data_IF_276893363140
#
_entry.id   IF_276893363140
#
_cell.length_a   1.000
_cell.length_b   1.000
_cell.length_c   1.000
_cell.angle_alpha   90.00
_cell.angle_beta   90.00
_cell.angle_gamma   90.00
#
_symmetry.space_group_name_H-M   'P 1'
#
loop_
_entity.id
_entity.type
_entity.pdbx_description
1 polymer ?
#
# COMPACT_ATOMS: atom_id res chain seq x y z
N UNK A 1 20.28 3.97 -15.33
CA UNK A 1 19.40 4.12 -16.08
C UNK A 1 18.55 5.59 -15.76
N UNK A 2 18.30 6.00 -16.53
CA UNK A 2 17.32 7.22 -16.24
C UNK A 2 16.07 6.57 -15.76
N UNK A 3 15.33 7.40 -14.83
CA UNK A 3 14.03 6.74 -14.39
C UNK A 3 12.37 7.17 -15.00
N UNK A 4 13.25 8.05 -15.97
CA UNK A 4 12.00 8.28 -17.40
C UNK A 4 12.06 6.58 -18.53
N UNK A 5 12.80 6.13 -18.22
CA UNK A 5 13.38 4.61 -19.05
C UNK A 5 12.43 4.16 -18.46
N UNK A 6 12.33 3.49 -17.07
CA UNK A 6 11.29 3.00 -15.94
C UNK A 6 9.57 3.05 -16.80
N UNK A 7 9.81 4.35 -16.77
CA UNK A 7 8.26 5.11 -16.66
C UNK A 7 7.66 4.97 -17.68
N UNK A 8 8.48 5.38 -18.93
CA UNK A 8 8.23 4.69 -20.56
C UNK A 8 7.53 3.42 -20.60
N UNK A 9 8.46 2.46 -20.15
CA UNK A 9 7.81 0.95 -20.12
C UNK A 9 6.91 0.93 -19.39
N UNK A 10 6.54 1.34 -18.27
CA UNK A 10 5.19 0.50 -17.17
C UNK A 10 3.75 1.39 -17.88
N UNK A 11 4.49 2.96 -18.92
CA UNK A 11 3.04 3.69 -19.48
C UNK A 11 2.28 2.79 -20.54
N UNK A 12 3.24 1.94 -21.13
CA UNK A 12 2.84 0.99 -22.37
C UNK A 12 1.78 -0.17 -21.95
N UNK A 13 1.73 -0.25 -21.00
CA UNK A 13 0.84 -1.44 -19.85
C UNK A 13 -0.07 -1.04 -19.50
N UNK A 14 -0.97 -1.55 -20.04
CA UNK A 14 -2.76 -1.44 -19.34
C UNK A 14 -3.25 -2.26 -18.21
N UNK A 15 -2.70 -3.41 -17.58
CA UNK A 15 -3.28 -4.36 -17.56
C UNK A 15 -2.49 -5.07 -16.52
N UNK A 16 -2.55 -5.25 -15.18
CA UNK A 16 -1.50 -6.14 -13.97
C UNK A 16 -1.22 -5.18 -13.24
N UNK A 17 -0.08 -5.54 -12.92
CA UNK A 17 0.63 -4.63 -12.00
C UNK A 17 2.23 -5.12 -11.68
N UNK A 18 2.83 -6.32 -12.46
CA UNK A 18 4.06 -6.94 -12.13
C UNK A 18 5.28 -6.16 -13.03
N UNK A 19 4.67 -5.55 -13.88
CA UNK A 19 5.98 -4.35 -14.16
C UNK A 19 6.10 -3.55 -13.29
N UNK A 20 4.74 -2.62 -12.46
CA UNK A 20 5.05 -1.64 -11.33
C UNK A 20 6.24 -2.28 -10.55
N UNK A 21 6.09 -3.54 -10.03
CA UNK A 21 6.76 -4.20 -9.22
C UNK A 21 8.23 -4.41 -9.59
N UNK A 22 8.61 -5.01 -11.19
CA UNK A 22 9.76 -4.74 -11.37
C UNK A 22 10.40 -3.26 -11.73
N UNK A 23 9.67 -2.26 -11.94
CA UNK A 23 10.25 -1.25 -12.06
C UNK A 23 10.87 -0.76 -10.47
N UNK A 24 10.05 -1.37 -9.58
CA UNK A 24 10.94 -0.58 -8.31
C UNK A 24 11.25 -1.34 -8.12
N UNK A 25 11.57 -2.79 -8.00
CA UNK A 25 12.85 -3.70 -7.97
C UNK A 25 13.90 -2.76 -8.67
N UNK A 26 13.98 -2.12 -9.94
CA UNK A 26 15.29 -1.48 -10.68
C UNK A 26 15.63 -0.21 -9.61
N UNK A 27 14.36 0.20 -9.49
CA UNK A 27 14.76 2.09 -8.86
C UNK A 27 15.49 1.44 -7.08
N UNK A 28 14.84 0.73 -6.92
CA UNK A 28 15.43 0.29 -5.43
C UNK A 28 16.97 -0.32 -5.59
N UNK A 29 17.35 -1.15 -6.55
CA UNK A 29 18.88 -1.20 -6.57
C UNK A 29 19.71 -0.65 -7.43
N UNK A 30 19.35 0.99 -7.77
CA UNK A 30 20.14 2.06 -8.08
C UNK A 30 20.44 3.12 -8.06
N UNK A 31 18.80 3.65 -6.85
CA UNK A 31 18.76 4.80 -6.55
C UNK A 31 18.88 5.19 -4.74
N UNK A 32 19.59 5.88 -3.59
CA UNK A 32 19.31 6.19 -2.85
C UNK A 32 18.25 6.19 -2.54
N UNK A 33 17.95 6.32 -0.78
CA UNK A 33 16.43 6.32 0.07
C UNK A 33 15.67 7.41 -0.56
N UNK A 34 16.89 8.58 -0.55
CA UNK A 34 16.07 10.34 -0.73
C UNK A 34 15.63 10.18 -1.96
N UNK A 35 16.40 9.92 -3.37
CA UNK A 35 15.80 9.95 -4.09
C UNK A 35 14.86 9.25 -4.45
N UNK A 36 14.66 8.09 -4.27
CA UNK A 36 13.37 7.08 -4.07
C UNK A 36 12.38 8.24 -3.56
N UNK A 37 12.45 8.37 -2.74
CA UNK A 37 11.20 9.27 -2.00
C UNK A 37 10.95 10.54 -2.85
N UNK A 38 11.86 11.27 -3.51
CA UNK A 38 11.17 12.12 -4.08
C UNK A 38 10.76 12.10 -5.62
N UNK A 39 11.34 11.00 -6.12
CA UNK A 39 10.91 10.24 -7.61
C UNK A 39 9.18 9.76 -6.80
N UNK A 40 9.10 9.34 -6.25
CA UNK A 40 7.61 8.86 -5.82
C UNK A 40 6.86 10.22 -5.60
N UNK A 41 7.43 11.15 -4.84
CA UNK A 41 6.70 12.69 -5.11
C UNK A 41 6.03 12.88 -6.18
N UNK A 42 7.16 13.09 -7.38
CA UNK A 42 6.80 13.63 -8.52
C UNK A 42 6.18 12.71 -9.12
N UNK A 43 6.46 11.29 -8.66
CA UNK A 43 5.48 9.97 -9.82
C UNK A 43 3.76 10.11 -9.06
N UNK A 44 4.00 11.02 -7.77
CA UNK A 44 2.55 10.81 -7.64
C UNK A 44 1.56 11.57 -8.58
N UNK A 45 2.29 13.26 -8.26
CA UNK A 45 1.35 14.60 -9.31
C UNK A 45 1.08 14.14 -10.55
N UNK A 46 1.74 12.67 -11.04
CA UNK A 46 1.46 12.34 -12.74
C UNK A 46 0.33 12.38 -13.13
N UNK A 47 -0.44 12.45 -14.28
CA UNK A 47 -1.64 12.38 -14.98
C UNK A 47 -2.09 10.67 -15.17
N UNK A 48 -0.91 10.03 -15.38
CA UNK A 48 -1.33 8.40 -16.22
C UNK A 48 -1.46 7.52 -14.60
N UNK A 49 -2.10 6.72 -14.18
CA UNK A 49 -2.56 6.18 -12.85
C UNK A 49 -1.58 5.01 -12.41
N UNK A 50 -1.23 4.58 -13.75
CA UNK A 50 0.34 3.57 -14.03
C UNK A 50 1.51 3.94 -13.37
N UNK A 51 1.86 5.57 -13.30
CA UNK A 51 3.11 6.05 -12.79
C UNK A 51 2.72 6.44 -11.28
N UNK A 52 1.49 6.79 -10.77
CA UNK A 52 0.71 6.48 -9.11
C UNK A 52 1.08 5.86 -8.74
N UNK A 53 0.65 4.32 -9.54
CA UNK A 53 0.87 3.20 -9.44
C UNK A 53 1.93 2.76 -8.73
N UNK A 54 3.44 3.42 -9.09
CA UNK A 54 4.76 3.04 -9.42
C UNK A 54 4.81 3.93 -8.23
N UNK A 55 4.42 5.34 -7.68
CA UNK A 55 4.35 5.97 -6.36
C UNK A 55 4.54 5.40 -5.31
N UNK A 56 3.01 4.94 -5.49
CA UNK A 56 2.25 4.03 -4.56
C UNK A 56 3.70 3.04 -3.99
N UNK A 57 3.60 2.34 -4.62
CA UNK A 57 4.29 1.32 -4.06
C UNK A 57 5.73 1.41 -3.88
N UNK A 58 6.97 2.54 -4.25
CA UNK A 58 7.85 2.70 -3.89
C UNK A 58 7.34 3.78 -2.76
N UNK A 59 6.31 3.98 -2.02
CA UNK A 59 6.11 4.55 -0.91
C UNK A 59 5.81 3.36 0.11
N UNK A 60 5.01 2.18 -0.34
CA UNK A 60 4.92 1.49 0.15
C UNK A 60 6.09 0.39 1.01
N UNK A 61 7.02 0.20 -0.02
CA UNK A 61 8.57 -0.06 0.17
C UNK A 61 9.59 0.79 1.47
N UNK A 62 9.32 1.94 1.37
CA UNK A 62 9.96 3.00 1.99
C UNK A 62 9.04 2.94 3.38
N UNK A 63 7.90 2.62 3.60
CA UNK A 63 6.99 2.70 4.22
C UNK A 63 7.63 1.50 5.61
N UNK A 64 8.18 0.58 5.50
CA UNK A 64 9.08 -0.24 5.83
C UNK A 64 9.48 0.14 7.40
N UNK A 65 9.84 1.21 6.90
CA UNK A 65 10.58 1.29 7.95
C UNK A 65 10.71 3.13 7.98
N UNK A 66 10.18 4.04 7.41
CA UNK A 66 9.78 5.36 7.15
C UNK A 66 8.72 6.06 7.60
N UNK A 67 7.67 6.62 8.33
CA UNK A 67 7.02 6.54 9.14
C UNK A 67 6.19 7.98 8.18
N UNK A 68 6.98 9.29 7.69
CA UNK A 68 6.54 9.69 6.60
C UNK A 68 6.38 9.30 5.24
N UNK A 69 6.70 8.13 4.88
CA UNK A 69 5.99 7.46 3.93
C UNK A 69 4.92 6.33 4.01
N UNK A 70 4.50 6.74 5.19
CA UNK A 70 3.60 5.54 6.11
C UNK A 70 2.19 6.88 5.97
N UNK A 71 3.00 7.88 6.62
CA UNK A 71 1.80 9.15 6.28
C UNK A 71 1.71 9.13 5.18
N UNK A 72 2.26 9.35 4.32
CA UNK A 72 1.85 9.98 2.52
C UNK A 72 0.76 9.09 1.98
N UNK A 73 0.68 7.42 2.15
CA UNK A 73 -0.15 6.42 1.87
C UNK A 73 -1.49 6.94 2.47
N UNK A 74 -1.50 6.82 3.94
CA UNK A 74 -2.73 6.88 4.58
C UNK A 74 -3.26 8.10 4.51
N UNK A 75 -2.48 9.52 3.90
CA UNK A 75 -3.06 10.68 3.81
C UNK A 75 -3.65 11.35 2.15
N UNK A 76 -2.58 10.99 1.18
CA UNK A 76 -2.28 11.50 0.09
C UNK A 76 -2.69 10.39 -0.68
N UNK A 77 -2.32 9.13 -0.98
CA UNK A 77 -2.31 8.02 -1.69
C UNK A 77 -3.83 7.78 -1.71
N UNK A 78 -4.33 7.67 -0.44
CA UNK A 78 -5.68 7.30 0.01
C UNK A 78 -7.03 8.39 -0.83
N UNK A 79 -6.52 9.24 -0.98
CA UNK A 79 -7.72 10.41 -1.83
C UNK A 79 -7.45 9.89 -3.16
N UNK A 80 -6.65 9.26 -3.97
CA UNK A 80 -7.01 8.79 -5.51
C UNK A 80 -8.09 8.07 -6.04
N UNK A 81 -8.78 8.44 -7.22
CA UNK A 81 -9.57 8.19 -7.50
C UNK A 81 -9.33 7.16 -8.17
N UNK A 82 -8.25 6.61 -8.68
CA UNK A 82 -8.12 6.03 -9.50
C UNK A 82 -8.15 4.00 -8.48
N UNK A 83 -9.08 3.24 -9.00
CA UNK A 83 -9.46 1.82 -8.39
C UNK A 83 -7.99 1.00 -8.41
N UNK A 84 -7.22 1.00 -9.31
CA UNK A 84 -6.00 0.22 -9.50
C UNK A 84 -4.90 1.20 -8.53
N UNK A 85 -4.48 2.17 -8.60
CA UNK A 85 -3.92 2.44 -7.19
C UNK A 85 -4.47 2.18 -5.82
N UNK A 86 -5.82 2.51 -5.70
CA UNK A 86 -6.23 1.86 -4.49
C UNK A 86 -5.53 0.67 -4.14
N UNK A 87 -5.52 -0.42 -5.11
CA UNK A 87 -5.13 -1.90 -4.87
C UNK A 87 -3.92 -1.88 -4.60
N UNK A 88 -2.95 -0.62 -5.37
CA UNK A 88 -1.38 -0.87 -5.05
C UNK A 88 -1.25 -0.76 -3.39
N UNK A 89 -2.39 1.04 -3.12
CA UNK A 89 -2.21 0.90 -1.78
C UNK A 89 -2.59 -0.11 -0.76
N UNK A 90 -3.66 -1.09 -1.20
CA UNK A 90 -3.70 -1.94 -0.40
C UNK A 90 -2.40 -2.97 0.05
N UNK A 91 -1.59 -3.61 -1.03
CA UNK A 91 -0.52 -3.77 -1.33
C UNK A 91 0.76 -3.73 -0.15
N UNK A 92 0.57 -1.99 -0.48
CA UNK A 92 1.68 -1.30 -0.02
C UNK A 92 1.47 -1.58 1.68
N UNK A 93 0.27 -1.14 2.08
CA UNK A 93 -0.13 -1.37 3.55
C UNK A 93 0.19 -3.00 3.91
N UNK A 94 -0.38 -4.23 3.13
CA UNK A 94 0.49 -5.65 3.70
C UNK A 94 1.73 -6.17 3.74
N UNK A 95 2.09 -5.13 2.54
CA UNK A 95 4.17 -5.11 2.90
C UNK A 95 4.56 -4.35 3.94
N UNK A 96 3.59 -3.07 4.49
CA UNK A 96 4.02 -2.89 5.29
C UNK A 96 4.11 -3.54 6.84
N UNK A 97 2.93 -4.63 7.20
CA UNK A 97 2.51 -4.69 8.34
C UNK A 97 3.58 -6.44 8.26
N UNK A 98 3.51 -6.91 7.07
CA UNK A 98 4.13 -8.18 6.55
C UNK A 98 5.47 -8.07 7.16
N UNK A 99 6.23 -6.55 7.03
CA UNK A 99 7.68 -6.25 7.00
C UNK A 99 7.64 -6.03 8.75
N UNK A 100 6.72 -5.70 9.34
CA UNK A 100 7.29 -5.13 10.42
C UNK A 100 6.62 -6.21 11.62
N UNK A 101 6.07 -7.25 10.78
CA UNK A 101 5.37 -8.00 11.80
C UNK A 101 3.87 -8.09 12.02
N UNK A 102 2.77 -8.71 11.85
CA UNK A 102 1.59 -8.17 12.09
C UNK A 102 1.12 -8.24 13.15
N UNK A 103 1.66 -8.52 14.38
CA UNK A 103 1.35 -8.67 15.48
C UNK A 103 1.77 -7.08 16.29
N UNK A 104 3.30 -6.98 15.93
CA UNK A 104 3.74 -5.41 16.06
C UNK A 104 3.06 -4.29 14.84
N UNK A 105 2.32 -4.97 14.43
CA UNK A 105 1.46 -3.49 13.40
C UNK A 105 -0.31 -3.83 13.90
N UNK A 106 -0.72 -4.35 15.03
CA UNK A 106 -1.88 -4.28 15.04
C UNK A 106 -2.42 -2.54 15.75
N UNK A 107 -1.96 -2.19 16.66
CA UNK A 107 -1.95 -0.55 16.39
C UNK A 107 -2.34 0.00 15.25
N UNK A 108 -1.17 -0.06 14.34
CA UNK A 108 -1.82 0.61 12.75
C UNK A 108 -3.10 0.37 12.62
N UNK A 109 -3.15 -1.09 12.11
CA UNK A 109 -4.53 -1.51 11.49
C UNK A 109 -5.31 -0.96 12.18
N UNK A 110 -5.29 -0.96 13.42
CA UNK A 110 -6.74 -0.81 13.76
C UNK A 110 -6.90 1.31 13.95
N UNK A 111 -5.90 1.75 14.00
CA UNK A 111 -6.00 3.06 13.44
C UNK A 111 -6.34 3.73 12.40
N UNK A 112 -5.74 2.84 11.22
CA UNK A 112 -6.43 2.76 9.72
C UNK A 112 -7.84 2.24 9.68
N UNK A 113 -8.41 0.81 10.34
CA UNK A 113 -9.61 1.10 10.22
C UNK A 113 -10.77 1.81 10.97
N UNK A 114 -10.36 2.52 12.14
CA UNK A 114 -11.04 3.55 12.76
C UNK A 114 -10.73 5.33 11.95
N UNK A 115 -10.33 5.02 10.77
CA UNK A 115 -10.62 6.36 10.36
C UNK A 115 -11.64 6.92 9.18
N UNK A 116 -12.09 8.28 9.03
CA UNK A 116 -13.27 8.76 8.74
C UNK A 116 -13.30 8.35 7.00
N UNK A 117 -11.91 8.33 6.24
CA UNK A 117 -11.64 7.94 5.05
C UNK A 117 -11.91 6.53 4.81
N UNK A 118 -13.42 6.40 4.12
CA UNK A 118 -13.73 5.18 3.71
C UNK A 118 -12.19 4.14 2.65
N UNK A 119 -11.18 4.97 1.68
CA UNK A 119 -10.71 4.45 1.32
C UNK A 119 -8.85 3.73 2.07
N UNK A 120 -9.01 4.38 3.10
CA UNK A 120 -7.88 4.55 4.50
C UNK A 120 -8.96 3.03 4.88
N UNK A 121 -9.67 2.56 5.40
CA UNK A 121 -10.59 1.46 6.06
C UNK A 121 -10.28 0.60 5.17
N UNK A 122 -10.60 0.47 3.84
CA UNK A 122 -11.37 -0.40 2.43
C UNK A 122 -9.28 -0.96 2.33
N UNK A 123 -8.43 0.26 2.65
CA UNK A 123 -7.14 -0.39 2.23
C UNK A 123 -6.09 -1.53 3.36
N UNK A 124 -7.01 -1.37 4.95
CA UNK A 124 -6.92 -2.26 5.57
C UNK A 124 -7.78 -3.74 5.02
N UNK A 125 -8.64 -3.53 4.88
CA UNK A 125 -9.85 -4.80 4.77
C UNK A 125 -9.46 -5.61 3.38
N UNK A 126 -8.92 -5.39 2.60
CA UNK A 126 -8.17 -5.34 0.96
C UNK A 126 -6.82 -5.93 1.33
N UNK A 127 -5.87 -5.02 1.47
CA UNK A 127 -4.32 -5.50 2.27
C UNK A 127 -4.90 -6.52 2.69
N UNK A 128 -5.58 -7.02 3.96
CA UNK A 128 -5.54 -8.07 4.65
C UNK A 128 -6.62 -8.88 4.04
N UNK A 129 -7.33 -9.11 3.23
CA UNK A 129 -8.27 -9.90 3.11
C UNK A 129 -7.92 -11.10 3.26
N UNK A 130 -6.70 -12.11 2.87
CA UNK A 130 -6.58 -13.53 3.27
C UNK A 130 -6.32 -13.66 4.75
N UNK A 131 -6.54 -13.05 5.92
CA UNK A 131 -6.21 -12.90 7.06
C UNK A 131 -6.01 -14.47 7.81
N UNK A 132 -6.65 -16.00 7.01
CA UNK A 132 -6.88 -17.07 7.40
C UNK A 132 -5.27 -17.43 7.27
N UNK A 133 -4.34 -16.97 6.29
CA UNK A 133 -3.24 -17.70 5.83
C UNK A 133 -2.55 -16.93 6.77
N UNK A 134 -2.61 -15.57 6.90
CA UNK A 134 -1.68 -15.19 8.33
C UNK A 134 -1.19 -15.77 9.18
N UNK A 135 0.12 -16.31 9.77
CA UNK A 135 0.58 -17.05 10.90
C UNK A 135 0.17 -16.83 12.19
N UNK A 136 0.10 -15.28 12.34
CA UNK A 136 -0.81 -14.65 13.36
C UNK A 136 -2.35 -14.51 13.58
N UNK A 137 -3.03 -14.84 12.82
CA UNK A 137 -4.71 -14.93 12.81
C UNK A 137 -5.06 -16.39 12.57
N UNK A 138 -3.88 -17.44 12.38
CA UNK A 138 -4.28 -18.72 12.31
C UNK A 138 -4.98 -19.68 13.19
N UNK A 139 -4.50 -19.38 14.85
CA UNK A 139 -5.33 -19.91 16.27
C UNK A 139 -5.77 -19.25 17.10
N UNK A 140 -6.20 -17.58 16.39
CA UNK A 140 -6.77 -17.12 17.55
C UNK A 140 -8.16 -16.78 17.21
N UNK A 141 -9.24 -18.03 17.11
CA UNK A 141 -10.05 -18.05 16.65
C UNK A 141 -11.06 -18.13 18.30
N UNK A 142 -11.00 -17.69 18.85
CA UNK A 142 -11.10 -17.34 19.96
C UNK A 142 -11.98 -15.71 21.35
N UNK A 143 -10.91 -14.93 20.42
CA UNK A 143 -11.18 -13.94 21.39
C UNK A 143 -11.03 -12.48 21.03
N UNK A 144 -10.15 -12.29 19.78
CA UNK A 144 -9.77 -10.97 18.73
C UNK A 144 -10.98 -10.42 17.75
N UNK A 145 -11.82 -11.55 17.78
CA UNK A 145 -12.69 -11.36 16.99
C UNK A 145 -14.24 -10.33 16.81
N UNK A 146 -14.75 -9.85 17.44
CA UNK A 146 -15.74 -9.53 18.09
C UNK A 146 -15.61 -8.30 17.52
N UNK A 147 -14.78 -7.58 18.19
CA UNK A 147 -14.20 -5.80 17.56
C UNK A 147 -14.58 -5.88 15.43
N UNK A 148 -13.53 -6.61 15.32
CA UNK A 148 -13.21 -6.38 13.92
C UNK A 148 -14.27 -7.33 12.74
N UNK A 149 -15.13 -8.66 12.89
CA UNK A 149 -15.93 -8.59 12.53
C UNK A 149 -16.82 -7.68 12.61
N UNK A 150 -17.73 -7.27 13.36
CA UNK A 150 -18.70 -6.47 12.77
C UNK A 150 -18.55 -4.61 12.42
N UNK A 151 -16.89 -4.41 11.84
CA UNK A 151 -16.77 -3.69 10.89
C UNK A 151 -17.23 -3.94 9.83
N UNK A 152 -16.40 -5.19 9.07
CA UNK A 152 -16.92 -5.54 7.94
C UNK A 152 -17.71 -5.55 7.68
N UNK A 153 -19.22 -5.75 8.48
CA UNK A 153 -20.60 -5.63 8.15
C UNK A 153 -20.82 -4.72 7.78
N UNK A 154 -20.58 -3.42 8.24
CA UNK A 154 -20.97 -1.97 8.19
C UNK A 154 -20.48 -1.30 6.33
N UNK A 155 -19.05 -1.77 6.39
CA UNK A 155 -18.96 -1.31 4.60
C UNK A 155 -19.69 -2.01 3.62
N UNK A 156 -19.93 -3.13 3.85
CA UNK A 156 -20.54 -3.96 2.77
C UNK A 156 -21.89 -3.34 2.57
N UNK A 157 -22.54 -2.36 3.22
CA UNK A 157 -23.81 -1.76 3.28
C UNK A 157 -24.04 -0.46 2.66
#
# INVERSE_FOLDING_TARGET
>A
MEIHNILNKILQIEHGFQHIIDGVDEIFSTYSKEQRFEFALDLFNHKAYQARMLATTILGRLAREDNNALCFLKERISTDKNWRVQEMLAKAFDEVCKHRGYEVSLPLIEEWLNDNNPNVIRTVTEGLRIWTSCPFFKPQFGISSTSFSSKKVSIKS
#
